data_IF_866285477025
#
_entry.id   IF_866285477025
#
_cell.length_a   1.000
_cell.length_b   1.000
_cell.length_c   1.000
_cell.angle_alpha   90.00
_cell.angle_beta   90.00
_cell.angle_gamma   90.00
#
_symmetry.space_group_name_H-M   'P 1'
#
loop_
_entity.id
_entity.type
_entity.pdbx_description
1 polymer ?
#
# COMPACT_ATOMS: atom_id res chain seq x y z
N UNK A 1 -4.65 -19.86 21.52
CA UNK A 1 -4.84 -21.10 20.31
C UNK A 1 -5.53 -20.80 18.82
N UNK A 2 -6.39 -19.62 18.61
CA UNK A 2 -6.88 -19.27 17.34
C UNK A 2 -5.73 -18.40 16.46
N UNK A 3 -4.76 -17.78 16.92
CA UNK A 3 -3.77 -16.77 16.69
C UNK A 3 -3.13 -17.84 15.77
N UNK A 4 -2.55 -18.98 16.88
CA UNK A 4 -1.49 -20.28 16.25
C UNK A 4 -2.21 -20.72 15.51
N UNK A 5 -3.48 -20.95 15.29
CA UNK A 5 -4.02 -21.53 14.12
C UNK A 5 -4.00 -20.89 12.90
N UNK A 6 -4.54 -19.66 13.18
CA UNK A 6 -4.11 -18.88 11.66
C UNK A 6 -2.58 -18.55 11.60
N UNK A 7 -1.78 -18.10 12.31
CA UNK A 7 -0.29 -17.81 11.71
C UNK A 7 0.46 -19.45 11.09
N UNK A 8 -0.26 -20.77 11.38
CA UNK A 8 0.29 -21.85 10.91
C UNK A 8 -0.47 -22.30 9.32
N UNK A 9 -2.06 -22.25 9.12
CA UNK A 9 -2.74 -21.88 7.84
C UNK A 9 -1.91 -20.91 6.86
N UNK A 10 -1.67 -19.51 7.50
CA UNK A 10 -1.20 -18.58 6.70
C UNK A 10 0.21 -19.03 6.19
N UNK A 11 1.59 -19.40 7.25
CA UNK A 11 2.67 -19.45 6.96
C UNK A 11 2.52 -20.86 5.55
N UNK A 12 1.96 -21.71 5.87
CA UNK A 12 1.58 -23.36 5.13
C UNK A 12 1.20 -22.76 3.62
N UNK A 13 0.34 -21.70 3.36
CA UNK A 13 -0.31 -21.02 1.80
C UNK A 13 1.20 -20.51 1.66
N UNK A 14 1.68 -19.33 2.32
CA UNK A 14 3.08 -18.71 1.75
C UNK A 14 4.40 -19.42 1.15
N UNK A 15 4.31 -20.43 2.34
CA UNK A 15 5.44 -21.82 1.91
C UNK A 15 5.27 -22.19 0.63
N UNK A 16 4.12 -22.61 0.15
CA UNK A 16 3.59 -22.94 -1.49
C UNK A 16 3.55 -21.99 -2.74
N UNK A 17 3.83 -21.21 -1.94
CA UNK A 17 4.33 -19.59 -3.07
C UNK A 17 5.77 -19.62 -2.76
N UNK A 18 6.42 -19.40 -2.02
CA UNK A 18 8.02 -19.25 -1.97
C UNK A 18 8.81 -19.80 -2.28
N UNK A 19 8.59 -20.72 -3.12
CA UNK A 19 9.72 -21.46 -3.58
C UNK A 19 10.80 -21.89 -3.36
N UNK A 20 11.46 -21.72 -1.91
CA UNK A 20 12.21 -21.64 -1.05
C UNK A 20 12.93 -20.46 -0.52
N UNK A 21 12.57 -19.62 -0.88
CA UNK A 21 12.99 -18.42 -0.51
C UNK A 21 12.80 -17.67 0.73
N UNK A 22 13.87 -17.14 1.28
CA UNK A 22 14.23 -16.94 3.05
C UNK A 22 12.92 -15.67 3.12
N UNK A 23 12.66 -15.00 1.92
CA UNK A 23 12.13 -13.49 2.52
C UNK A 23 10.81 -13.71 1.10
N UNK A 24 9.45 -13.51 1.85
CA UNK A 24 8.34 -13.05 1.24
C UNK A 24 7.74 -12.10 1.41
N UNK A 25 7.10 -11.44 0.77
CA UNK A 25 6.11 -10.08 0.92
C UNK A 25 4.33 -10.59 -0.02
N UNK A 26 3.85 -10.30 1.11
CA UNK A 26 2.39 -10.17 0.93
C UNK A 26 2.18 -8.75 0.79
N UNK A 27 0.94 -8.73 0.31
CA UNK A 27 0.24 -7.43 -0.44
C UNK A 27 -0.75 -7.44 -0.79
N UNK A 28 -2.16 -6.77 0.17
CA UNK A 28 -3.52 -6.97 0.12
C UNK A 28 -3.70 -5.86 0.74
N UNK A 29 -4.16 -4.47 -0.26
CA UNK A 29 -4.34 -3.25 -0.06
C UNK A 29 -4.86 -3.31 1.38
N UNK A 30 -6.18 -3.97 1.79
CA UNK A 30 -6.76 -4.34 2.76
C UNK A 30 -6.35 -4.56 3.74
N UNK A 31 -4.98 -5.08 4.01
CA UNK A 31 -4.14 -5.61 5.33
C UNK A 31 -4.06 -4.61 6.19
N UNK A 32 -4.79 -3.22 5.87
CA UNK A 32 -4.24 -2.05 7.69
C UNK A 32 -5.75 -2.24 8.42
N UNK A 33 -6.41 -3.30 8.20
CA UNK A 33 -7.69 -3.66 8.41
C UNK A 33 -7.13 -4.77 9.99
N UNK A 34 -6.45 -5.59 9.40
CA UNK A 34 -6.37 -5.89 10.28
C UNK A 34 -4.59 -6.16 10.94
N UNK A 35 -4.09 -5.02 11.31
CA UNK A 35 -2.31 -5.01 11.69
C UNK A 35 -2.31 -5.81 13.06
N UNK A 36 -3.30 -5.44 14.43
CA UNK A 36 -3.10 -5.71 15.01
C UNK A 36 -2.95 -7.48 15.14
N UNK A 37 -4.19 -8.57 14.56
CA UNK A 37 -4.08 -9.67 14.06
C UNK A 37 -2.70 -10.42 13.07
N UNK A 38 -2.42 -9.23 12.66
CA UNK A 38 -0.54 -9.38 11.57
C UNK A 38 0.49 -9.44 12.93
N UNK A 39 0.46 -8.65 13.72
CA UNK A 39 1.80 -8.37 14.76
C UNK A 39 1.70 -9.01 15.92
N UNK A 40 0.55 -9.83 15.79
CA UNK A 40 0.08 -10.94 17.12
C UNK A 40 0.67 -12.26 16.66
N UNK A 41 -0.10 -12.47 15.52
CA UNK A 41 0.75 -13.48 14.70
C UNK A 41 2.14 -14.14 14.21
N UNK A 42 2.68 -12.86 13.74
CA UNK A 42 3.79 -12.82 12.82
C UNK A 42 4.56 -11.27 13.55
N UNK A 43 5.46 -12.20 14.78
CA UNK A 43 5.88 -10.74 15.75
C UNK A 43 7.30 -10.33 14.55
N UNK A 44 8.15 -11.32 13.77
CA UNK A 44 8.78 -11.08 13.19
C UNK A 44 8.12 -10.08 11.33
N UNK A 45 7.24 -9.97 11.55
CA UNK A 45 7.00 -9.41 9.95
C UNK A 45 7.45 -7.69 10.04
N UNK A 46 7.65 -7.68 9.49
CA UNK A 46 8.06 -6.09 9.12
C UNK A 46 7.06 -5.51 8.11
N UNK A 47 5.80 -4.74 8.66
CA UNK A 47 4.73 -4.02 8.28
C UNK A 47 5.34 -2.79 7.99
N UNK A 48 5.07 -2.22 5.94
CA UNK A 48 5.52 -1.66 5.83
C UNK A 48 4.12 -0.89 5.02
N UNK A 49 3.75 0.52 5.69
CA UNK A 49 2.30 1.07 5.08
C UNK A 49 2.77 2.16 3.95
N UNK A 50 2.40 2.02 2.65
CA UNK A 50 2.62 2.86 1.80
C UNK A 50 1.46 4.35 1.68
N UNK A 51 2.05 5.03 2.08
CA UNK A 51 0.98 6.57 1.98
C UNK A 51 0.82 7.18 0.38
N UNK A 52 0.07 7.88 0.12
CA UNK A 52 -0.16 8.82 -0.90
C UNK A 52 -1.19 9.90 -0.57
N UNK A 53 -0.75 11.20 -1.43
CA UNK A 53 -1.88 11.83 -1.09
C UNK A 53 -3.22 11.70 -1.66
N UNK A 54 -4.07 12.12 -0.49
CA UNK A 54 -5.36 11.37 -0.27
C UNK A 54 -6.25 11.57 -1.52
N UNK A 55 -6.47 12.85 -2.21
CA UNK A 55 -7.06 13.37 -3.20
C UNK A 55 -6.73 12.38 -4.29
N UNK A 56 -5.69 12.32 -4.90
CA UNK A 56 -4.77 11.42 -5.75
C UNK A 56 -5.22 9.45 -5.20
N UNK A 57 -5.49 9.16 -4.10
CA UNK A 57 -5.53 8.16 -3.86
C UNK A 57 -7.36 7.98 -3.92
N UNK A 58 -8.02 9.07 -3.45
CA UNK A 58 -9.55 8.88 -3.76
C UNK A 58 -9.78 8.82 -5.60
N UNK A 59 -8.69 9.90 -6.24
CA UNK A 59 -9.32 9.65 -7.64
C UNK A 59 -8.91 8.81 -8.08
N UNK A 60 -7.65 7.91 -7.89
CA UNK A 60 -7.35 6.68 -8.97
C UNK A 60 -7.97 5.31 -8.26
N UNK A 61 -8.38 5.42 -6.90
CA UNK A 61 -9.81 3.98 -6.68
C UNK A 61 -10.95 4.71 -7.18
N UNK A 62 -11.73 5.54 -7.51
CA UNK A 62 -12.87 6.18 -8.31
C UNK A 62 -12.66 5.81 -9.80
N UNK A 63 -11.45 6.35 -10.62
CA UNK A 63 -11.68 6.26 -11.77
C UNK A 63 -11.53 4.72 -12.29
N UNK A 64 -11.05 3.71 -11.58
CA UNK A 64 -10.80 2.30 -11.95
C UNK A 64 -12.03 1.81 -11.60
N UNK A 65 -12.34 0.47 -13.00
CA UNK A 65 -13.53 -0.54 -12.67
C UNK A 65 -12.83 -1.21 -11.36
N UNK A 66 -13.43 -1.69 -10.39
CA UNK A 66 -12.94 -2.98 -10.01
C UNK A 66 -14.20 -4.05 -9.80
N UNK A 67 -13.94 -5.22 -10.33
CA UNK A 67 -14.94 -6.26 -10.53
C UNK A 67 -14.97 -7.14 -8.94
N UNK A 68 -14.02 -6.81 -7.83
CA UNK A 68 -14.73 -7.15 -6.43
C UNK A 68 -15.73 -6.41 -6.08
N UNK A 69 -16.80 -7.37 -5.28
CA UNK A 69 -18.05 -6.62 -4.77
C UNK A 69 -17.35 -5.96 -3.50
N UNK A 70 -16.50 -6.02 -2.58
CA UNK A 70 -15.67 -5.94 -1.60
C UNK A 70 -14.52 -4.35 -1.70
N UNK A 71 -15.20 -3.86 -3.04
CA UNK A 71 -14.65 -2.30 -3.62
C UNK A 71 -15.92 -1.63 -4.12
N UNK A 72 -16.47 -2.01 -3.66
CA UNK A 72 -17.69 -0.66 -4.41
C UNK A 72 -18.18 0.43 -3.26
N UNK A 73 -17.43 0.71 -2.42
CA UNK A 73 -17.25 2.28 -2.43
C UNK A 73 -16.53 2.81 -3.19
N UNK A 74 -15.76 2.61 -4.16
CA UNK A 74 -15.07 2.89 -5.28
C UNK A 74 -16.15 3.42 -6.79
N UNK A 75 -16.80 3.61 -6.38
CA UNK A 75 -17.95 3.64 -7.58
C UNK A 75 -18.76 5.10 -7.37
N UNK A 76 -18.38 5.69 -6.41
CA UNK A 76 -18.75 6.98 -5.84
C UNK A 76 -17.78 7.46 -5.18
N UNK A 77 -17.61 8.67 -5.63
CA UNK A 77 -15.82 8.83 -5.62
C UNK A 77 -16.85 9.86 -3.91
N UNK A 78 -17.36 10.70 -3.72
CA UNK A 78 -18.00 10.86 -2.32
C UNK A 78 -17.84 9.53 -0.84
N UNK A 79 -17.94 8.62 -1.74
CA UNK A 79 -18.00 7.14 -0.58
C UNK A 79 -16.45 6.62 -0.72
N UNK A 80 -15.66 7.08 -1.54
CA UNK A 80 -14.11 6.99 -1.83
C UNK A 80 -13.42 7.34 -0.64
N UNK A 81 -13.91 8.52 -0.85
CA UNK A 81 -13.21 10.27 0.03
C UNK A 81 -13.76 9.28 1.69
N UNK A 82 -15.14 8.95 2.27
CA UNK A 82 -15.54 8.59 3.19
C UNK A 82 -14.50 7.91 4.01
N UNK A 83 -14.73 6.61 2.85
CA UNK A 83 -13.70 5.21 3.04
C UNK A 83 -12.02 5.88 3.18
N UNK A 84 -11.73 6.59 2.73
CA UNK A 84 -10.28 7.44 2.94
C UNK A 84 -10.35 7.52 4.63
N UNK A 85 -11.29 8.31 5.05
CA UNK A 85 -11.21 9.20 5.90
C UNK A 85 -11.29 7.97 7.30
N UNK A 86 -12.01 7.11 7.26
CA UNK A 86 -12.03 5.30 8.06
C UNK A 86 -11.21 4.84 8.17
N UNK A 87 -9.90 4.81 6.95
CA UNK A 87 -8.78 4.46 6.51
C UNK A 87 -7.52 4.99 7.43
N UNK A 88 -7.75 6.44 7.32
CA UNK A 88 -6.80 7.67 8.46
C UNK A 88 -6.84 7.11 9.64
N UNK A 89 -8.35 7.43 10.17
CA UNK A 89 -8.61 7.04 11.57
C UNK A 89 -7.91 5.89 12.12
N UNK A 90 -8.65 4.79 11.09
CA UNK A 90 -7.94 3.18 11.34
C UNK A 90 -6.47 3.17 11.79
N UNK A 91 -5.21 3.81 10.43
CA UNK A 91 -4.46 3.72 10.58
C UNK A 91 -3.61 5.11 11.79
N UNK A 92 -4.24 5.86 11.77
CA UNK A 92 -3.96 6.75 12.91
C UNK A 92 -3.94 6.00 14.78
N UNK A 93 -4.57 5.51 14.87
CA UNK A 93 -4.55 4.42 16.02
C UNK A 93 -3.29 3.11 15.93
N UNK A 94 -3.81 2.71 14.70
CA UNK A 94 -2.46 1.93 14.42
C UNK A 94 -0.88 2.25 14.75
N UNK A 95 -0.81 3.54 14.43
CA UNK A 95 0.32 3.86 14.53
C UNK A 95 0.55 4.22 15.82
N UNK A 96 -0.34 4.70 16.65
CA UNK A 96 -0.45 4.97 18.21
C UNK A 96 -0.37 3.68 18.90
N UNK A 97 -1.06 2.48 18.76
CA UNK A 97 -0.54 1.24 19.49
C UNK A 97 0.59 0.22 18.72
N UNK A 98 1.04 0.51 17.66
CA UNK A 98 1.80 -0.37 17.42
C UNK A 98 3.22 0.67 16.10
N UNK A 99 3.38 1.65 16.54
CA UNK A 99 3.87 2.58 15.65
C UNK A 99 5.82 2.14 15.72
N UNK A 100 6.28 1.41 16.30
CA UNK A 100 7.50 1.16 16.16
C UNK A 100 7.54 -0.18 15.81
N UNK A 101 6.60 -1.11 14.94
CA UNK A 101 6.32 -1.85 14.22
C UNK A 101 5.85 -1.96 12.59
N UNK A 102 5.65 0.08 12.54
CA UNK A 102 5.00 0.40 10.97
C UNK A 102 6.04 1.66 10.54
N UNK A 103 6.44 0.88 9.41
CA UNK A 103 6.87 1.74 8.90
C UNK A 103 6.31 3.05 7.53
N UNK A 104 6.15 3.43 7.97
CA UNK A 104 4.98 4.41 6.41
C UNK A 104 6.13 5.55 5.72
N UNK A 105 6.27 4.64 4.43
CA UNK A 105 6.55 5.03 3.32
C UNK A 105 6.26 6.18 2.51
N UNK A 106 6.07 7.13 2.42
CA UNK A 106 5.67 8.41 1.46
C UNK A 106 5.92 8.39 0.12
N UNK A 107 4.67 7.68 -0.66
CA UNK A 107 4.93 7.39 -1.88
C UNK A 107 5.58 8.20 -2.73
N UNK A 108 4.97 9.48 -2.95
CA UNK A 108 5.08 11.06 -3.54
C UNK A 108 6.41 11.71 -3.49
N UNK A 109 7.16 11.39 -1.74
CA UNK A 109 8.69 11.37 -1.57
C UNK A 109 9.23 10.00 -2.59
N UNK A 110 8.94 9.08 -2.31
CA UNK A 110 9.58 8.08 -3.24
C UNK A 110 9.71 8.46 -4.38
N UNK A 111 8.81 8.81 -5.07
CA UNK A 111 8.55 9.21 -6.55
C UNK A 111 9.30 10.45 -6.88
N UNK A 112 9.83 11.38 -5.84
CA UNK A 112 10.48 12.61 -6.28
C UNK A 112 11.93 12.23 -6.05
N UNK A 113 11.92 11.44 -4.88
CA UNK A 113 13.81 11.35 -4.58
C UNK A 113 13.96 9.42 -4.33
N UNK A 114 13.39 8.95 -5.50
CA UNK A 114 13.58 7.34 -5.48
C UNK A 114 14.59 6.86 -4.43
N UNK A 115 15.89 7.01 -4.57
CA UNK A 115 17.25 6.41 -3.88
C UNK A 115 17.42 6.51 -3.09
N UNK A 116 16.99 7.84 -2.17
CA UNK A 116 17.62 7.89 -0.52
C UNK A 116 16.01 7.33 0.26
N UNK A 117 14.86 7.19 -0.45
CA UNK A 117 13.38 6.46 0.29
C UNK A 117 13.68 5.31 -0.05
N UNK A 118 14.28 4.85 -0.70
CA UNK A 118 14.30 3.01 -1.35
C UNK A 118 15.52 2.83 -0.20
N UNK A 119 16.63 3.25 -0.50
CA UNK A 119 17.67 3.31 0.85
C UNK A 119 17.01 3.14 2.04
N UNK A 120 16.13 3.66 2.65
CA UNK A 120 15.64 4.04 4.20
C UNK A 120 15.15 2.81 4.34
N UNK A 121 14.04 2.10 3.24
CA UNK A 121 12.97 1.37 3.30
C UNK A 121 13.65 -0.12 3.16
N UNK A 122 15.13 -0.58 2.43
CA UNK A 122 16.16 -1.39 2.42
C UNK A 122 16.42 -1.59 3.89
N UNK A 123 17.02 -0.53 4.57
CA UNK A 123 17.45 -0.31 5.74
C UNK A 123 16.72 -0.96 6.87
N UNK A 124 15.46 -0.38 6.81
CA UNK A 124 14.26 -0.43 7.53
C UNK A 124 14.23 -1.92 8.15
N UNK A 125 14.32 -2.40 6.83
CA UNK A 125 14.00 -3.99 6.46
C UNK A 125 15.21 -4.99 7.21
N UNK A 126 16.43 -4.14 6.90
CA UNK A 126 17.25 -4.72 7.49
C UNK A 126 18.21 -6.27 6.61
N UNK A 127 17.66 -5.27 5.20
CA UNK A 127 18.33 -6.38 3.93
C UNK A 127 19.41 -5.33 3.29
N UNK A 128 20.60 -6.55 2.46
CA UNK A 128 21.43 -5.48 2.13
C UNK A 128 21.01 -4.71 1.02
N UNK A 129 21.50 -3.95 0.30
CA UNK A 129 21.62 -2.76 -0.75
C UNK A 129 21.09 -3.55 -2.31
N UNK A 130 20.87 -3.49 -3.00
CA UNK A 130 21.03 -3.85 -4.16
C UNK A 130 20.53 -2.82 -5.72
N UNK A 131 21.62 -2.32 -6.39
CA UNK A 131 20.97 -1.76 -7.42
C UNK A 131 19.85 -1.54 -8.46
N UNK A 132 19.44 -3.23 -7.95
CA UNK A 132 18.19 -3.47 -8.64
C UNK A 132 17.25 -3.12 -8.21
N UNK A 133 17.23 -2.29 -7.06
CA UNK A 133 16.21 -1.41 -6.33
C UNK A 133 15.36 -0.53 -7.36
N UNK A 134 16.73 -0.01 -7.54
CA UNK A 134 16.17 1.47 -8.25
C UNK A 134 15.81 1.04 -9.49
N UNK A 135 15.86 -0.32 -9.94
CA UNK A 135 15.63 -0.50 -11.42
C UNK A 135 13.52 -1.79 -11.28
N UNK A 136 12.80 -1.37 -10.18
CA UNK A 136 11.52 -2.17 -10.23
C UNK A 136 10.76 -2.72 -11.73
N UNK A 137 10.82 -1.89 -12.61
CA UNK A 137 10.30 -2.10 -14.12
C UNK A 137 11.15 -3.23 -14.47
N UNK A 138 12.07 -3.42 -14.50
CA UNK A 138 13.20 -4.85 -14.85
C UNK A 138 12.55 -5.69 -14.39
N UNK A 139 11.98 -6.12 -13.06
CA UNK A 139 11.40 -7.40 -12.57
C UNK A 139 10.28 -8.30 -13.51
N UNK A 140 10.91 -9.36 -14.05
CA UNK A 140 10.05 -9.95 -14.91
C UNK A 140 8.91 -10.61 -14.33
N UNK A 141 8.71 -10.67 -12.63
CA UNK A 141 7.66 -11.72 -11.70
C UNK A 141 5.99 -11.24 -12.72
N UNK A 142 5.31 -12.02 -12.66
CA UNK A 142 4.14 -12.07 -13.98
C UNK A 142 2.66 -11.09 -12.37
N UNK A 143 2.13 -9.86 -13.34
CA UNK A 143 1.51 -8.79 -12.41
C UNK A 143 0.16 -9.64 -12.89
N UNK A 144 -0.87 -9.65 -12.20
CA UNK A 144 -2.50 -9.85 -12.18
C UNK A 144 -2.75 -8.84 -12.09
N UNK A 145 -2.45 -7.93 -11.29
CA UNK A 145 -3.20 -6.19 -11.63
C UNK A 145 -3.94 -5.41 -12.19
N UNK A 146 -4.83 -4.33 -11.91
CA UNK A 146 -4.99 -3.14 -12.45
C UNK A 146 -3.79 -2.15 -12.78
N UNK A 147 -2.83 -2.30 -12.25
CA UNK A 147 -1.42 -1.30 -12.37
C UNK A 147 -0.16 -3.03 -13.49
N UNK A 148 -0.61 -3.82 -14.46
CA UNK A 148 -0.03 -4.50 -14.80
C UNK A 148 1.16 -3.48 -15.49
N UNK A 149 0.32 -2.67 -16.58
CA UNK A 149 1.31 -1.85 -17.67
C UNK A 149 2.26 -0.64 -16.95
N UNK A 150 1.59 -0.42 -15.66
CA UNK A 150 2.22 1.11 -14.75
C UNK A 150 4.02 0.67 -14.16
N UNK A 151 3.55 -0.92 -13.15
CA UNK A 151 4.67 -1.38 -13.09
C UNK A 151 5.49 -1.77 -13.91
N UNK A 152 5.73 -1.73 -14.80
CA UNK A 152 6.68 -1.90 -15.98
C UNK A 152 7.37 -0.80 -16.88
N UNK A 153 6.64 0.19 -16.37
CA UNK A 153 7.60 1.82 -16.46
C UNK A 153 7.99 2.20 -15.11
N UNK A 154 9.48 3.19 -15.44
CA UNK A 154 10.57 3.45 -15.05
C UNK A 154 9.70 4.40 -13.35
N UNK A 155 9.96 4.29 -12.27
CA UNK A 155 9.44 5.50 -11.42
C UNK A 155 9.31 6.92 -11.83
N UNK A 156 8.25 7.34 -11.53
CA UNK A 156 7.51 8.95 -12.67
C UNK A 156 7.00 9.86 -11.63
N UNK A 157 7.25 11.35 -11.64
CA UNK A 157 7.02 11.92 -10.63
C UNK A 157 6.25 12.62 -11.57
N UNK A 158 5.03 13.76 -10.31
CA UNK A 158 3.72 14.40 -10.80
C UNK A 158 2.88 12.90 -10.75
N UNK A 159 2.74 11.76 -10.95
CA UNK A 159 1.26 11.18 -10.40
C UNK A 159 0.24 11.66 -9.37
N UNK A 160 0.55 12.02 -8.32
CA UNK A 160 -0.79 12.53 -7.50
C UNK A 160 -0.98 14.24 -7.85
N UNK A 161 -0.60 14.68 -8.84
CA UNK A 161 -0.83 15.84 -9.61
C UNK A 161 -2.01 15.86 -10.61
N UNK A 162 -2.45 14.17 -10.90
CA UNK A 162 -3.48 14.08 -12.06
C UNK A 162 -4.49 13.94 -11.87
N UNK A 163 -5.04 14.50 -10.92
CA UNK A 163 -6.48 14.61 -10.34
C UNK A 163 -7.23 16.00 -10.25
N UNK A 164 -5.89 17.05 -10.70
CA UNK A 164 -6.15 18.55 -10.53
C UNK A 164 -6.68 18.72 -11.52
N UNK A 165 -6.59 18.28 -12.84
CA UNK A 165 -7.11 18.52 -14.34
C UNK A 165 -8.79 18.45 -14.11
N UNK A 166 -8.95 17.64 -13.32
CA UNK A 166 -10.17 17.22 -13.06
C UNK A 166 -11.27 18.32 -12.00
N UNK A 167 -10.48 18.75 -10.90
CA UNK A 167 -11.06 19.59 -9.80
C UNK A 167 -12.58 20.50 -10.35
N UNK A 168 -12.03 21.61 -11.43
CA UNK A 168 -13.42 22.15 -11.44
C UNK A 168 -14.78 21.31 -11.73
N UNK A 169 -14.73 19.84 -11.90
CA UNK A 169 -15.91 19.00 -11.88
C UNK A 169 -15.80 18.02 -10.77
N UNK A 170 -15.32 18.48 -9.57
CA UNK A 170 -15.29 17.66 -8.64
C UNK A 170 -16.10 17.86 -7.42
N UNK A 171 -16.75 19.16 -7.82
CA UNK A 171 -17.82 19.88 -6.18
C UNK A 171 -16.82 19.99 -4.92
N UNK A 172 -16.06 20.15 -4.63
CA UNK A 172 -15.59 20.30 -3.81
C UNK A 172 -15.20 19.03 -3.05
N UNK A 173 -15.54 17.72 -3.38
CA UNK A 173 -15.99 16.35 -3.10
C UNK A 173 -14.50 16.15 -1.47
N UNK A 174 -13.22 16.91 -2.25
CA UNK A 174 -12.02 16.85 -1.09
C UNK A 174 -11.72 17.39 -0.27
N UNK A 175 -12.59 18.34 0.01
CA UNK A 175 -12.76 19.69 1.05
C UNK A 175 -12.75 18.61 2.16
N UNK A 176 -13.89 17.46 2.54
CA UNK A 176 -13.75 16.48 2.97
C UNK A 176 -12.81 15.71 3.81
N UNK A 177 -11.57 15.69 3.43
CA UNK A 177 -9.78 15.13 3.21
C UNK A 177 -8.97 15.87 4.22
N UNK A 178 -9.67 17.72 4.24
CA UNK A 178 -8.58 18.35 5.39
C UNK A 178 -9.31 18.22 6.75
N UNK A 179 -10.57 17.26 6.77
CA UNK A 179 -10.69 17.89 8.13
C UNK A 179 -9.79 16.41 9.10
#
# INVERSE_FOLDING_TARGET
>A
EAVSAFRGRYLAQLSKRAGGRAFITDKMPQNFRYIALLCAAFPEAKIVHVQRNAEATCWSNFKHYFASKDLGYSYKLRDTVKYYGLYKELMHFWCQSYGDRIYNLDYDKLTEDQEPETRHLIEHLGLKWEDACLAPQNNKRSVRTASQQQVRQKVYKGSSQAWRKYEPFLDGVFDELET
#
